data_IF_364110739001
#
_entry.id   IF_364110739001
#
_cell.length_a   1.000
_cell.length_b   1.000
_cell.length_c   1.000
_cell.angle_alpha   90.00
_cell.angle_beta   90.00
_cell.angle_gamma   90.00
#
_symmetry.space_group_name_H-M   'P 1'
#
loop_
_entity.id
_entity.type
_entity.pdbx_description
1 polymer ?
#
# COMPACT_ATOMS: atom_id res chain seq x y z
N UNK A 1 -14.16 -44.15 30.28
CA UNK A 1 -12.59 -43.49 30.40
C UNK A 1 -12.58 -43.03 29.33
N UNK A 2 -11.82 -41.79 29.05
CA UNK A 2 -11.57 -40.88 28.60
C UNK A 2 -10.96 -41.22 27.28
N UNK A 3 -11.15 -40.40 26.14
CA UNK A 3 -10.02 -38.86 25.38
C UNK A 3 -10.89 -38.20 24.33
N UNK A 4 -11.27 -37.13 24.89
CA UNK A 4 -11.50 -35.91 24.10
C UNK A 4 -9.76 -35.60 23.66
N UNK A 5 -9.62 -35.34 22.02
CA UNK A 5 -8.15 -35.19 21.14
C UNK A 5 -8.30 -34.00 20.72
N UNK A 6 -7.93 -32.91 21.60
CA UNK A 6 -7.53 -31.42 21.17
C UNK A 6 -7.26 -31.17 19.58
N UNK A 7 -8.25 -30.68 19.04
CA UNK A 7 -7.94 -29.48 17.72
C UNK A 7 -7.10 -28.27 18.66
N UNK A 8 -5.67 -28.24 17.88
CA UNK A 8 -5.45 -27.27 18.45
C UNK A 8 -5.10 -26.15 17.25
N UNK A 9 -6.18 -25.15 17.38
CA UNK A 9 -6.29 -23.80 15.96
C UNK A 9 -5.24 -23.17 16.04
N UNK A 10 -3.49 -23.66 15.63
CA UNK A 10 -2.90 -22.34 15.66
C UNK A 10 -3.50 -21.27 14.68
N UNK A 11 -4.14 -20.07 15.44
CA UNK A 11 -3.90 -18.81 14.82
C UNK A 11 -2.42 -18.41 14.22
N UNK A 12 -2.69 -18.50 12.32
CA UNK A 12 -1.99 -17.68 11.75
C UNK A 12 -2.00 -16.27 11.76
N UNK A 13 -1.03 -15.31 11.87
CA UNK A 13 -0.76 -13.99 11.59
C UNK A 13 -1.44 -13.35 10.61
N UNK A 14 -2.23 -12.21 10.73
CA UNK A 14 -3.49 -12.38 9.68
C UNK A 14 -2.47 -11.17 8.34
N UNK A 15 -3.09 -11.09 7.53
CA UNK A 15 -2.42 -10.83 6.05
C UNK A 15 -3.20 -9.25 5.57
N UNK A 16 -1.90 -8.63 6.28
CA UNK A 16 -2.65 -6.91 6.26
C UNK A 16 -2.01 -6.53 4.68
N UNK A 17 -3.04 -5.14 3.88
CA UNK A 17 -2.46 -4.59 3.26
C UNK A 17 -1.01 -3.80 3.39
N UNK A 18 -0.55 -3.37 2.91
CA UNK A 18 0.86 -2.54 2.74
C UNK A 18 0.33 -1.21 3.45
N UNK A 19 -0.52 -0.40 2.87
CA UNK A 19 -1.18 0.62 3.82
C UNK A 19 -1.71 0.06 5.58
N UNK A 20 -2.43 -0.84 5.66
CA UNK A 20 -2.80 -1.79 7.00
C UNK A 20 -1.17 -1.89 7.41
N UNK A 21 -0.18 -2.26 6.83
CA UNK A 21 0.94 -2.95 7.58
C UNK A 21 1.62 -1.44 8.28
N UNK A 22 1.67 -0.53 7.17
CA UNK A 22 2.16 1.03 7.20
C UNK A 22 1.53 1.49 8.84
N UNK A 23 0.14 1.13 8.92
CA UNK A 23 -0.60 1.85 9.98
C UNK A 23 -0.42 0.67 11.22
N UNK A 24 -0.39 -0.53 10.99
CA UNK A 24 -0.24 -1.02 12.52
C UNK A 24 0.62 -0.58 12.71
N UNK A 25 1.87 -0.34 12.68
CA UNK A 25 3.13 0.20 13.13
C UNK A 25 2.50 1.41 13.84
N UNK A 26 1.73 1.90 13.84
CA UNK A 26 1.57 3.26 14.33
C UNK A 26 0.74 3.20 15.32
N UNK A 27 0.08 1.93 15.56
CA UNK A 27 -0.96 2.06 17.08
C UNK A 27 -0.34 0.88 18.43
N UNK A 28 0.85 0.92 18.51
CA UNK A 28 1.43 0.79 19.87
C UNK A 28 3.06 -0.40 19.80
N UNK A 29 3.30 0.80 21.15
CA UNK A 29 4.01 0.06 22.13
C UNK A 29 4.73 1.22 23.02
N UNK A 30 3.94 1.54 24.04
CA UNK A 30 4.25 1.83 25.07
C UNK A 30 4.17 0.41 26.19
N UNK A 31 5.22 -0.09 26.70
CA UNK A 31 5.16 -0.95 27.10
C UNK A 31 4.94 -0.40 28.69
N UNK A 32 4.28 -0.72 29.66
CA UNK A 32 3.99 -0.38 30.98
C UNK A 32 4.32 -1.45 31.96
N UNK A 33 5.33 -1.16 32.43
CA UNK A 33 5.68 -1.94 33.14
C UNK A 33 4.69 -2.25 34.99
N UNK A 34 4.69 -3.09 35.91
CA UNK A 34 3.81 -3.85 36.72
C UNK A 34 3.42 -2.66 37.72
N UNK A 35 1.85 -2.43 38.03
CA UNK A 35 1.40 -2.10 39.50
C UNK A 35 2.51 -1.61 40.57
N UNK A 36 1.69 -0.53 40.88
CA UNK A 36 1.88 0.17 42.12
C UNK A 36 0.41 0.65 42.64
N UNK A 37 -0.62 0.38 43.84
CA UNK A 37 -1.39 0.56 43.61
C UNK A 37 -1.82 1.19 44.91
N UNK A 38 -2.52 2.43 44.93
CA UNK A 38 -3.72 3.56 45.66
C UNK A 38 -5.09 3.36 44.77
N UNK A 39 -6.10 3.63 46.03
CA UNK A 39 -7.77 3.33 45.63
C UNK A 39 -8.03 4.67 45.50
N UNK A 40 -8.97 4.98 44.77
CA UNK A 40 -10.22 6.00 44.71
C UNK A 40 -10.28 7.03 44.15
N UNK A 41 -10.75 7.22 42.68
CA UNK A 41 -11.62 8.20 42.48
C UNK A 41 -12.34 8.18 40.92
N UNK A 42 -13.98 7.99 40.55
CA UNK A 42 -14.03 7.44 39.25
C UNK A 42 -13.46 8.10 38.38
N UNK A 43 -12.82 7.75 37.14
CA UNK A 43 -12.59 9.00 36.27
C UNK A 43 -14.62 8.76 35.39
N UNK A 44 -15.20 10.01 35.38
CA UNK A 44 -15.78 9.87 34.60
C UNK A 44 -15.18 10.45 33.70
N UNK A 45 -14.22 10.43 32.62
CA UNK A 45 -13.77 10.74 31.19
C UNK A 45 -13.90 10.07 30.45
N UNK A 46 -14.06 9.41 29.38
CA UNK A 46 -13.49 8.29 28.57
C UNK A 46 -13.03 9.28 27.48
N UNK A 47 -11.83 9.72 27.77
CA UNK A 47 -10.35 10.12 27.45
C UNK A 47 -10.90 10.39 25.75
N UNK A 48 -11.34 12.16 25.49
CA UNK A 48 -11.82 12.09 24.01
C UNK A 48 -9.90 11.84 23.08
N UNK A 49 -10.89 10.91 22.07
CA UNK A 49 -9.13 10.59 21.66
C UNK A 49 -8.74 11.67 20.33
N UNK A 50 -7.24 11.76 20.24
CA UNK A 50 -6.99 13.12 19.89
C UNK A 50 -7.50 13.24 18.56
N UNK A 51 -7.73 14.07 17.73
CA UNK A 51 -8.62 14.57 16.74
C UNK A 51 -7.61 14.51 15.73
N UNK A 52 -6.51 13.33 15.77
CA UNK A 52 -5.70 13.12 14.67
C UNK A 52 -5.96 11.95 14.52
N UNK A 53 -6.51 10.64 15.53
CA UNK A 53 -6.52 9.46 15.31
C UNK A 53 -8.05 9.64 14.45
N UNK A 54 -9.12 10.78 14.74
CA UNK A 54 -10.54 10.84 14.63
C UNK A 54 -10.14 11.41 12.71
N UNK A 55 -9.28 11.52 12.44
CA UNK A 55 -8.83 12.16 11.00
C UNK A 55 -8.37 11.14 10.52
N UNK A 56 -7.86 10.17 10.90
CA UNK A 56 -7.21 9.07 10.69
C UNK A 56 -8.68 8.03 10.30
N UNK A 57 -9.08 7.83 11.36
CA UNK A 57 -10.16 6.90 10.87
C UNK A 57 -11.24 7.32 9.62
N UNK A 58 -11.56 9.03 9.62
CA UNK A 58 -12.31 9.66 8.39
C UNK A 58 -11.45 9.33 6.92
N UNK A 59 -9.99 9.20 7.06
CA UNK A 59 -9.07 9.03 5.60
C UNK A 59 -9.53 7.21 5.71
N UNK A 60 -9.61 6.61 6.54
CA UNK A 60 -9.49 5.02 6.58
C UNK A 60 -11.11 4.59 5.74
N UNK A 61 -11.53 5.81 6.19
CA UNK A 61 -13.81 5.67 5.57
C UNK A 61 -13.84 6.24 4.03
N UNK A 62 -12.91 7.18 3.99
CA UNK A 62 -12.62 7.62 2.78
C UNK A 62 -13.39 8.84 2.72
N UNK A 63 -13.69 9.00 3.33
CA UNK A 63 -13.92 11.02 4.06
C UNK A 63 -12.55 11.72 3.89
N UNK A 64 -12.33 12.05 3.06
CA UNK A 64 -11.52 12.70 3.16
C UNK A 64 -11.02 14.71 3.60
N UNK A 65 -12.88 15.05 3.21
CA UNK A 65 -13.47 16.39 3.50
C UNK A 65 -13.42 15.94 5.32
N UNK A 66 -13.82 14.94 5.60
CA UNK A 66 -14.21 15.63 7.35
C UNK A 66 -12.87 14.99 7.99
N UNK A 67 -11.88 14.34 7.23
CA UNK A 67 -10.62 14.08 7.55
C UNK A 67 -9.47 15.16 7.16
N UNK A 68 -9.80 16.37 6.67
CA UNK A 68 -9.08 17.48 6.53
C UNK A 68 -9.71 18.25 7.36
N UNK A 69 -11.22 18.22 7.93
CA UNK A 69 -11.71 19.47 8.68
C UNK A 69 -10.89 18.95 10.19
N UNK A 70 -11.08 17.54 10.52
CA UNK A 70 -10.35 17.09 11.39
C UNK A 70 -9.04 17.80 11.77
N UNK A 71 -7.90 17.46 10.96
CA UNK A 71 -6.71 18.13 11.08
C UNK A 71 -6.59 19.15 11.26
N UNK A 72 -7.37 20.02 10.35
CA UNK A 72 -7.71 21.72 10.70
C UNK A 72 -7.79 21.89 12.01
N UNK A 73 -8.74 21.27 12.34
CA UNK A 73 -9.45 21.70 13.87
C UNK A 73 -8.07 21.20 15.16
N UNK A 74 -7.04 19.81 14.65
CA UNK A 74 -6.14 19.57 15.52
C UNK A 74 -5.20 20.53 15.56
N UNK A 75 -4.82 21.24 14.31
CA UNK A 75 -3.55 22.07 13.90
C UNK A 75 -4.02 23.40 15.28
N UNK A 76 -5.27 23.60 15.09
CA UNK A 76 -5.30 24.93 15.70
C UNK A 76 -5.45 25.00 17.11
N UNK A 77 -5.41 23.31 17.50
CA UNK A 77 -5.61 23.42 18.84
C UNK A 77 -3.92 22.72 19.83
N UNK A 78 -2.99 22.88 18.35
CA UNK A 78 -1.45 23.03 18.21
C UNK A 78 -1.26 21.13 18.56
N UNK A 79 -2.02 20.21 18.39
CA UNK A 79 -2.01 18.55 18.39
C UNK A 79 -1.34 17.96 16.99
N UNK A 80 -1.04 16.95 17.41
CA UNK A 80 -0.69 15.79 16.48
C UNK A 80 0.79 15.98 16.17
N UNK A 81 1.33 17.05 15.66
CA UNK A 81 3.16 17.16 15.09
C UNK A 81 3.31 16.54 13.99
N UNK A 82 4.17 16.02 14.27
CA UNK A 82 4.67 14.78 12.52
C UNK A 82 3.63 14.26 12.06
N UNK A 83 2.61 13.17 13.37
CA UNK A 83 1.34 12.42 12.52
C UNK A 83 0.08 13.21 11.94
N UNK A 84 -0.07 14.77 12.26
CA UNK A 84 -0.95 15.17 11.64
C UNK A 84 -0.23 16.10 9.86
N UNK A 85 0.91 16.12 9.95
CA UNK A 85 2.02 16.66 8.78
C UNK A 85 1.54 15.03 8.01
N UNK A 86 1.57 13.80 8.79
CA UNK A 86 1.69 12.49 8.24
C UNK A 86 0.25 12.20 7.47
N UNK A 87 -0.88 12.54 7.93
CA UNK A 87 -2.31 12.09 7.82
C UNK A 87 -2.27 13.35 6.56
N UNK A 88 -1.63 14.64 6.35
CA UNK A 88 -1.92 15.73 5.76
C UNK A 88 -1.31 15.04 4.02
N UNK A 89 -0.13 14.26 4.46
CA UNK A 89 0.43 14.16 3.35
C UNK A 89 -0.06 12.88 2.34
N UNK A 90 -0.80 11.88 3.00
CA UNK A 90 -1.82 10.72 2.64
C UNK A 90 -3.40 11.32 1.78
N UNK A 91 -4.08 12.50 2.86
CA UNK A 91 -4.93 13.36 2.20
C UNK A 91 -4.59 13.97 0.85
N UNK A 92 -3.37 14.54 0.53
CA UNK A 92 -2.92 15.18 -0.27
C UNK A 92 -2.66 13.93 -2.04
N UNK A 93 -2.67 13.51 -1.38
CA UNK A 93 -1.89 12.02 -2.30
C UNK A 93 -2.85 11.16 -2.54
N UNK A 94 -4.17 10.95 -1.93
CA UNK A 94 -5.34 10.44 -2.11
C UNK A 94 -6.17 11.29 -2.76
N UNK A 95 -6.23 12.47 -2.66
CA UNK A 95 -6.90 14.12 -4.12
C UNK A 95 -6.04 13.69 -4.80
N UNK A 96 -5.30 13.32 -5.10
CA UNK A 96 -4.09 13.49 -6.87
C UNK A 96 -3.25 15.20 -6.32
N UNK A 97 -3.12 15.66 -5.83
CA UNK A 97 -1.89 16.58 -4.87
C UNK A 97 -0.99 16.13 -5.06
N UNK A 98 0.17 15.05 -5.66
CA UNK A 98 0.97 14.38 -5.64
C UNK A 98 1.77 15.16 -5.60
N UNK A 99 2.30 16.36 -5.48
CA UNK A 99 3.12 17.49 -5.65
C UNK A 99 3.43 18.18 -4.09
N UNK A 100 2.25 18.32 -3.55
CA UNK A 100 1.67 18.99 -2.35
C UNK A 100 1.75 18.13 -1.20
N UNK A 101 1.78 16.64 -1.69
CA UNK A 101 1.62 15.46 -0.45
C UNK A 101 3.33 14.65 -0.49
N UNK A 102 3.95 15.14 -1.84
CA UNK A 102 5.11 15.23 -1.43
C UNK A 102 6.09 16.38 -0.63
N UNK A 103 5.94 17.27 -0.60
CA UNK A 103 6.35 18.21 0.39
C UNK A 103 6.20 17.43 1.77
N UNK A 104 4.65 17.21 2.15
CA UNK A 104 5.03 16.76 3.58
C UNK A 104 5.66 15.48 3.24
N UNK A 105 5.68 14.40 2.76
CA UNK A 105 6.81 13.42 2.73
C UNK A 105 7.92 13.96 2.98
N UNK A 106 8.84 14.73 2.62
CA UNK A 106 9.86 15.50 2.22
C UNK A 106 9.96 15.93 3.78
N UNK A 107 9.35 17.14 4.44
CA UNK A 107 9.71 17.27 5.70
C UNK A 107 9.23 16.10 6.70
N UNK A 108 9.00 15.82 6.79
CA UNK A 108 8.89 14.31 7.26
C UNK A 108 9.94 13.12 7.60
N UNK A 109 11.41 13.35 6.47
CA UNK A 109 12.33 12.50 6.20
C UNK A 109 13.18 12.69 7.56
N UNK A 110 13.66 11.50 8.30
CA UNK A 110 14.26 11.17 9.84
C UNK A 110 13.32 11.59 10.72
N UNK A 111 11.87 11.46 10.72
CA UNK A 111 11.15 11.71 12.11
C UNK A 111 10.40 10.64 12.48
N UNK A 112 10.08 10.39 13.78
CA UNK A 112 9.61 9.38 14.37
C UNK A 112 8.57 8.51 13.00
N UNK A 113 7.77 9.55 12.31
CA UNK A 113 7.17 9.36 11.02
C UNK A 113 7.23 8.74 9.79
N UNK A 114 8.94 8.55 10.12
CA UNK A 114 9.58 8.40 8.50
C UNK A 114 9.13 6.90 8.28
N UNK A 115 9.09 5.80 9.04
CA UNK A 115 9.04 4.54 8.67
C UNK A 115 7.38 4.37 7.81
N UNK A 116 6.17 5.23 8.88
CA UNK A 116 4.99 4.94 8.50
C UNK A 116 4.76 5.70 7.16
N UNK A 117 5.42 6.63 6.51
CA UNK A 117 5.46 7.21 5.42
C UNK A 117 6.15 6.85 4.24
N UNK A 118 6.93 5.37 4.92
CA UNK A 118 8.28 5.28 3.53
C UNK A 118 7.76 4.70 2.06
N UNK A 119 6.53 3.99 2.57
CA UNK A 119 6.26 3.44 1.34
C UNK A 119 4.89 3.74 0.50
N UNK A 120 3.96 4.76 1.15
CA UNK A 120 3.49 5.94 0.34
C UNK A 120 4.52 7.14 -0.07
N UNK A 121 5.47 7.59 0.33
CA UNK A 121 6.42 8.36 -0.33
C UNK A 121 7.18 7.65 -1.57
N UNK A 122 7.14 6.59 -1.24
CA UNK A 122 8.24 5.66 -2.57
C UNK A 122 6.54 5.33 -3.56
N UNK A 123 5.48 5.29 -3.47
CA UNK A 123 4.54 5.73 -4.71
C UNK A 123 4.60 6.91 -5.44
N UNK A 124 4.31 7.84 -4.12
CA UNK A 124 4.21 9.03 -4.83
C UNK A 124 5.71 9.52 -6.05
N UNK A 125 6.50 9.22 -5.66
CA UNK A 125 7.68 9.62 -6.38
C UNK A 125 7.52 8.66 -7.77
N UNK A 126 6.70 7.72 -7.79
CA UNK A 126 5.98 7.11 -9.34
C UNK A 126 4.89 7.89 -9.52
N UNK A 127 4.08 8.15 -9.12
CA UNK A 127 3.19 9.09 -9.45
C UNK A 127 3.51 10.87 -9.83
N UNK A 128 4.78 10.86 -9.51
CA UNK A 128 5.09 12.05 -9.99
C UNK A 128 6.53 11.82 -11.43
N UNK A 129 6.24 10.51 -11.80
CA UNK A 129 7.53 10.45 -12.75
C UNK A 129 8.53 10.02 -12.37
N UNK A 130 9.18 10.21 -11.28
CA UNK A 130 10.19 10.19 -10.74
C UNK A 130 10.69 8.60 -10.50
N UNK A 131 10.79 7.77 -11.75
CA UNK A 131 10.83 6.56 -11.54
C UNK A 131 12.21 6.01 -11.13
N UNK A 132 13.32 7.14 -11.01
CA UNK A 132 14.49 6.70 -10.74
C UNK A 132 15.10 6.91 -9.19
N UNK A 133 13.99 8.06 -8.61
CA UNK A 133 14.38 7.96 -6.85
C UNK A 133 12.96 6.58 -6.44
N UNK A 134 12.01 6.56 -7.09
CA UNK A 134 11.08 5.50 -6.64
C UNK A 134 11.62 4.35 -6.12
N UNK A 135 12.43 3.38 -7.98
CA UNK A 135 13.42 2.53 -7.79
C UNK A 135 14.37 2.62 -6.50
N UNK A 136 14.97 3.86 -5.64
CA UNK A 136 16.37 3.93 -4.67
C UNK A 136 15.36 3.90 -3.58
N UNK A 137 14.20 4.63 -3.55
CA UNK A 137 13.31 4.30 -2.04
C UNK A 137 12.58 2.66 -2.13
N UNK A 138 12.44 1.97 -2.98
CA UNK A 138 11.78 0.88 -3.10
C UNK A 138 13.32 -0.37 -2.58
N UNK A 139 14.12 -0.08 -3.16
CA UNK A 139 15.42 -1.28 -2.70
C UNK A 139 15.47 -0.91 -1.66
N UNK A 140 15.59 0.67 -1.33
CA UNK A 140 16.23 0.72 0.07
C UNK A 140 15.09 -0.21 0.92
N UNK A 141 13.70 0.02 1.20
CA UNK A 141 12.56 -0.59 1.79
C UNK A 141 12.80 -2.27 1.65
N UNK A 142 13.02 -2.81 0.45
CA UNK A 142 13.98 -3.92 0.65
C UNK A 142 14.87 -4.55 1.08
N UNK A 143 15.92 -3.64 1.09
CA UNK A 143 16.68 -4.33 2.09
C UNK A 143 16.93 -3.60 3.73
N UNK A 144 16.15 -2.77 3.79
CA UNK A 144 16.09 -2.54 5.27
C UNK A 144 14.91 -2.50 6.22
N UNK A 145 13.80 -2.72 5.45
CA UNK A 145 12.96 -3.17 6.56
C UNK A 145 12.40 -4.22 7.33
N UNK A 146 12.56 -4.59 8.13
CA UNK A 146 12.16 -5.42 9.41
C UNK A 146 11.19 -6.64 8.72
N UNK A 147 10.37 -6.14 8.22
CA UNK A 147 8.50 -6.53 7.25
C UNK A 147 8.31 -6.88 6.32
N UNK A 148 8.61 -8.47 6.26
CA UNK A 148 8.67 -9.17 4.93
C UNK A 148 7.55 -8.85 3.91
N UNK A 149 6.40 -8.78 4.45
CA UNK A 149 5.62 -8.12 3.39
C UNK A 149 5.89 -6.52 2.55
N UNK A 150 6.27 -5.65 3.07
CA UNK A 150 6.93 -4.52 2.93
C UNK A 150 8.61 -4.68 1.82
N UNK A 151 9.09 -6.15 1.95
CA UNK A 151 9.81 -6.16 1.19
C UNK A 151 9.52 -6.84 0.04
N UNK A 152 8.58 -7.97 -0.23
CA UNK A 152 7.36 -8.73 -0.73
C UNK A 152 7.17 -7.41 -2.00
N UNK A 153 6.39 -6.45 -1.51
CA UNK A 153 5.61 -5.44 -2.38
C UNK A 153 6.72 -4.64 -2.61
N UNK A 154 7.97 -4.11 -1.97
CA UNK A 154 8.88 -3.37 -2.63
C UNK A 154 9.75 -4.21 -3.63
N UNK A 155 9.51 -5.54 -3.87
CA UNK A 155 9.95 -6.52 -4.99
C UNK A 155 9.05 -6.00 -6.15
N UNK A 156 7.40 -6.16 -6.11
CA UNK A 156 6.59 -5.96 -6.99
C UNK A 156 7.03 -4.58 -7.84
N UNK A 157 6.97 -3.67 -6.86
CA UNK A 157 7.44 -1.91 -7.42
C UNK A 157 8.86 -2.20 -8.59
N UNK A 158 9.57 -2.73 -7.68
CA UNK A 158 11.03 -3.11 -8.75
C UNK A 158 11.02 -4.18 -10.15
N UNK A 159 10.18 -4.82 -9.75
CA UNK A 159 9.70 -5.62 -11.89
C UNK A 159 8.83 -4.20 -12.02
N UNK A 160 7.40 -3.56 -11.28
CA UNK A 160 6.42 -2.55 -12.50
C UNK A 160 7.59 -1.45 -12.90
N UNK A 161 8.06 -0.66 -12.37
CA UNK A 161 9.45 0.45 -12.50
C UNK A 161 10.26 -0.27 -13.97
N UNK A 162 10.98 -1.45 -13.86
CA UNK A 162 11.51 -2.08 -14.18
C UNK A 162 11.11 -2.31 -16.09
N UNK A 163 9.68 -3.05 -16.02
CA UNK A 163 8.95 -3.01 -16.84
C UNK A 163 8.44 -1.52 -17.61
N UNK A 164 8.31 -0.60 -16.92
CA UNK A 164 7.50 0.90 -17.58
C UNK A 164 8.75 1.50 -18.23
N UNK A 165 10.08 1.59 -17.28
CA UNK A 165 10.98 2.34 -17.77
C UNK A 165 11.66 1.36 -19.12
N UNK A 166 11.67 0.32 -19.10
CA UNK A 166 12.26 -0.78 -20.17
C UNK A 166 11.65 -0.28 -21.63
N UNK A 167 9.53 -0.37 -21.32
CA UNK A 167 8.87 -0.31 -22.03
C UNK A 167 9.12 1.39 -23.04
N UNK A 168 9.47 2.26 -22.10
CA UNK A 168 9.22 3.79 -22.31
C UNK A 168 10.51 4.22 -23.37
N UNK A 169 11.78 3.03 -22.59
CA UNK A 169 12.96 3.10 -23.98
C UNK A 169 12.79 2.43 -25.19
N UNK A 170 11.95 1.80 -25.41
CA UNK A 170 11.63 0.54 -26.59
C UNK A 170 12.18 -0.28 -26.92
N UNK A 171 12.41 -1.01 -25.40
CA UNK A 171 12.94 -2.58 -25.38
C UNK A 171 12.31 -3.22 -26.14
N UNK A 172 12.74 -4.66 -26.64
CA UNK A 172 11.58 -5.70 -27.09
C UNK A 172 10.84 -6.38 -26.04
N UNK A 173 9.49 -6.60 -26.59
CA UNK A 173 9.02 -7.12 -24.83
C UNK A 173 9.43 -8.25 -24.59
N UNK A 174 9.82 -9.23 -25.33
CA UNK A 174 10.79 -10.42 -24.90
C UNK A 174 12.02 -10.40 -23.87
N UNK A 175 12.16 -9.26 -24.45
CA UNK A 175 14.07 -9.10 -23.44
C UNK A 175 13.29 -8.49 -21.90
N UNK A 176 12.42 -7.55 -22.20
CA UNK A 176 11.63 -7.18 -21.05
C UNK A 176 11.19 -8.64 -20.32
N UNK A 177 10.62 -9.19 -20.82
CA UNK A 177 9.54 -10.27 -20.11
C UNK A 177 11.07 -11.30 -19.34
N UNK A 178 12.20 -11.53 -20.06
CA UNK A 178 13.33 -12.42 -19.76
C UNK A 178 13.84 -12.05 -18.74
N UNK A 179 14.11 -10.58 -18.91
CA UNK A 179 14.63 -9.73 -17.22
C UNK A 179 13.60 -9.94 -16.45
N UNK A 180 12.33 -9.56 -16.10
CA UNK A 180 11.43 -9.68 -15.26
C UNK A 180 11.57 -10.90 -14.64
N UNK A 181 11.46 -12.39 -15.66
CA UNK A 181 11.02 -13.34 -14.75
C UNK A 181 12.44 -13.76 -14.23
N UNK A 182 13.53 -13.38 -14.70
CA UNK A 182 14.82 -13.65 -13.84
C UNK A 182 14.32 -12.64 -11.87
N UNK A 183 14.10 -11.54 -12.48
CA UNK A 183 14.17 -11.17 -11.27
C UNK A 183 12.92 -11.18 -10.25
N UNK A 184 11.26 -11.82 -10.68
CA UNK A 184 10.45 -12.21 -9.78
C UNK A 184 11.45 -13.51 -9.13
N UNK A 185 11.90 -14.63 -9.76
CA UNK A 185 12.37 -15.51 -8.62
C UNK A 185 13.06 -15.10 -7.47
N UNK A 186 14.24 -14.37 -7.70
CA UNK A 186 14.29 -13.05 -6.44
C UNK A 186 13.59 -12.75 -5.38
N UNK A 187 12.93 -12.59 -5.75
CA UNK A 187 11.75 -11.91 -4.58
C UNK A 187 11.09 -12.89 -3.90
N UNK A 188 11.19 -13.05 -2.50
CA UNK A 188 10.08 -13.77 -1.52
C UNK A 188 9.57 -13.16 -0.99
N UNK A 189 8.19 -13.20 -1.99
CA UNK A 189 6.89 -13.11 -1.12
C UNK A 189 6.49 -13.76 0.59
N UNK A 190 5.82 -12.57 0.82
CA UNK A 190 5.57 -13.43 2.34
C UNK A 190 3.85 -13.40 2.64
N UNK A 191 3.33 -12.82 1.21
CA UNK A 191 1.69 -13.29 1.25
C UNK A 191 1.49 -14.06 0.06
N UNK A 192 -0.02 -14.96 0.08
CA UNK A 192 -0.64 -15.40 -1.06
C UNK A 192 -0.60 -15.00 -2.24
N UNK A 193 -1.14 -13.14 -2.23
CA UNK A 193 -1.89 -12.25 -3.43
C UNK A 193 -0.37 -11.88 -3.95
N UNK A 194 1.10 -11.62 -3.21
CA UNK A 194 2.06 -11.70 -3.56
C UNK A 194 3.06 -12.79 -4.23
N UNK A 195 2.64 -14.16 -3.88
CA UNK A 195 2.56 -15.14 -4.67
C UNK A 195 2.92 -15.13 -6.19
N UNK A 196 1.36 -15.02 -6.01
CA UNK A 196 0.19 -14.95 -7.10
C UNK A 196 0.90 -13.96 -8.26
N UNK A 197 0.93 -12.63 -7.98
CA UNK A 197 1.93 -11.59 -8.49
C UNK A 197 3.20 -12.06 -9.52
N UNK A 198 3.88 -12.77 -8.60
CA UNK A 198 5.27 -13.13 -8.87
C UNK A 198 5.11 -14.65 -9.58
N UNK A 199 4.06 -15.34 -9.63
CA UNK A 199 3.75 -16.13 -10.53
C UNK A 199 3.19 -15.66 -12.25
N UNK A 200 2.52 -14.67 -12.00
CA UNK A 200 2.36 -14.18 -12.79
C UNK A 200 3.71 -13.86 -14.13
N UNK A 201 4.47 -12.72 -13.39
CA UNK A 201 5.54 -12.04 -13.97
C UNK A 201 6.56 -13.15 -14.08
N UNK A 202 6.65 -14.58 -13.82
CA UNK A 202 6.78 -15.64 -13.92
C UNK A 202 6.19 -16.24 -14.94
N UNK A 203 5.46 -15.84 -15.84
CA UNK A 203 4.97 -16.82 -16.63
C UNK A 203 4.12 -18.02 -15.92
N UNK A 204 4.00 -18.39 -15.08
CA UNK A 204 3.48 -19.48 -14.34
C UNK A 204 1.98 -19.42 -13.81
N UNK A 205 1.24 -18.36 -13.73
CA UNK A 205 0.00 -18.06 -13.71
C UNK A 205 -0.54 -16.74 -14.76
N UNK A 206 -1.91 -16.56 -14.68
CA UNK A 206 -2.70 -16.03 -15.41
C UNK A 206 -3.00 -14.56 -13.96
N UNK A 207 -3.92 -13.78 -14.95
CA UNK A 207 -4.24 -12.15 -13.78
C UNK A 207 -5.45 -12.80 -13.00
N UNK A 208 -6.37 -13.95 -13.87
CA UNK A 208 -7.70 -14.35 -13.01
C UNK A 208 -7.34 -14.79 -12.51
N UNK A 209 -6.51 -15.94 -12.06
CA UNK A 209 -5.60 -16.61 -11.20
C UNK A 209 -5.57 -15.90 -10.03
N UNK A 210 -4.45 -14.51 -9.59
CA UNK A 210 -4.42 -13.70 -9.46
C UNK A 210 -5.62 -12.94 -8.00
N UNK A 211 -6.94 -12.61 -9.08
CA UNK A 211 -7.89 -12.23 -8.41
C UNK A 211 -8.16 -13.21 -7.67
N UNK A 212 -8.69 -14.28 -7.77
CA UNK A 212 -9.10 -15.04 -7.22
C UNK A 212 -8.49 -15.49 -5.89
N UNK A 213 -7.21 -15.85 -5.88
CA UNK A 213 -6.39 -15.45 -4.45
C UNK A 213 -7.03 -14.67 -3.26
N UNK A 214 -7.14 -13.32 -4.35
CA UNK A 214 -7.90 -12.71 -3.65
C UNK A 214 -8.93 -12.42 -2.57
N UNK A 215 -10.10 -12.95 -3.90
CA UNK A 215 -11.38 -13.63 -3.21
C UNK A 215 -11.37 -14.49 -2.32
N UNK A 216 -10.33 -15.44 -1.98
CA UNK A 216 -10.91 -16.84 -1.43
C UNK A 216 -10.15 -16.34 0.38
N UNK A 217 -9.58 -15.12 0.45
CA UNK A 217 -8.72 -14.84 1.13
C UNK A 217 -9.95 -14.73 2.44
N UNK A 218 -9.34 -15.17 3.92
CA UNK A 218 -10.12 -14.89 5.22
C UNK A 218 -10.00 -13.53 5.18
N UNK A 219 -10.08 -12.68 4.71
CA UNK A 219 -9.72 -10.92 5.34
C UNK A 219 -11.11 -10.04 5.37
N UNK A 220 -10.74 -8.96 5.98
CA UNK A 220 -12.23 -7.81 5.70
C UNK A 220 -12.32 -7.47 4.59
N UNK A 221 -13.13 -6.82 3.56
CA UNK A 221 -13.52 -6.52 2.63
C UNK A 221 -12.89 -5.20 2.08
N UNK A 222 -12.66 -4.57 3.10
CA UNK A 222 -11.60 -3.19 2.94
C UNK A 222 -10.21 -3.67 2.79
N UNK A 223 -9.51 -5.02 3.11
CA UNK A 223 -8.34 -5.58 3.24
C UNK A 223 -8.39 -5.90 1.93
N UNK A 224 -9.25 -6.85 1.07
CA UNK A 224 -9.37 -7.51 0.12
C UNK A 224 -9.63 -6.18 -1.06
N UNK A 225 -10.48 -5.03 -0.79
CA UNK A 225 -10.15 -4.06 -1.80
C UNK A 225 -8.78 -3.34 -2.10
N UNK A 226 -8.23 -3.03 -0.69
CA UNK A 226 -6.91 -2.62 -1.10
C UNK A 226 -5.77 -3.50 -2.26
N UNK A 227 -5.91 -4.70 -1.84
CA UNK A 227 -5.16 -5.78 -2.63
C UNK A 227 -5.65 -5.58 -3.82
N UNK A 228 -7.17 -5.63 -4.16
CA UNK A 228 -7.26 -5.77 -5.50
C UNK A 228 -6.68 -4.62 -6.23
N UNK A 229 -6.58 -3.43 -5.64
CA UNK A 229 -6.10 -2.40 -6.31
C UNK A 229 -4.70 -2.38 -6.63
N UNK A 230 -4.14 -3.02 -5.85
CA UNK A 230 -2.96 -3.32 -5.78
C UNK A 230 -2.12 -4.23 -6.78
N UNK A 231 -3.11 -5.36 -6.74
CA UNK A 231 -2.89 -6.24 -7.80
C UNK A 231 -3.69 -5.89 -9.24
N UNK A 232 -4.72 -5.23 -9.76
CA UNK A 232 -4.82 -4.11 -10.42
C UNK A 232 -3.57 -3.17 -11.16
N UNK A 233 -3.01 -3.10 -10.27
CA UNK A 233 -1.49 -1.63 -10.81
C UNK A 233 -0.63 -2.76 -11.23
N UNK A 234 -0.01 -3.93 -10.57
CA UNK A 234 0.69 -4.59 -10.75
C UNK A 234 0.74 -5.85 -12.44
N UNK A 235 -0.66 -6.31 -11.81
CA UNK A 235 -0.90 -7.33 -13.15
C UNK A 235 -1.74 -6.47 -14.67
N UNK A 236 -2.35 -5.11 -14.78
CA UNK A 236 -2.41 -4.55 -15.69
C UNK A 236 -0.57 -3.68 -16.08
N UNK A 237 0.21 -3.38 -15.45
CA UNK A 237 1.27 -2.85 -15.72
C UNK A 237 1.93 -4.40 -16.75
N UNK A 238 2.03 -5.57 -16.31
CA UNK A 238 2.32 -6.11 -16.51
C UNK A 238 1.78 -6.71 -18.20
N UNK A 239 0.47 -6.30 -18.54
CA UNK A 239 -0.38 -6.30 -19.36
C UNK A 239 0.23 -5.18 -20.20
N UNK A 240 0.47 -3.99 -19.79
CA UNK A 240 0.76 -2.81 -20.75
C UNK A 240 2.26 -3.06 -21.19
N UNK A 241 3.07 -2.92 -19.99
CA UNK A 241 4.79 -2.85 -20.40
C UNK A 241 5.34 -4.40 -21.11
N UNK A 242 4.90 -5.42 -20.31
CA UNK A 242 5.05 -6.59 -20.75
C UNK A 242 5.08 -7.75 -21.88
N UNK A 243 3.24 -7.35 -21.94
CA UNK A 243 2.52 -7.99 -23.17
C UNK A 243 2.53 -7.34 -24.53
N UNK A 244 2.54 -5.65 -23.88
CA UNK A 244 1.71 -5.22 -24.99
C UNK A 244 0.35 -5.56 -24.80
N UNK A 245 -0.36 -5.87 -24.62
CA UNK A 245 -1.45 -5.80 -24.14
C UNK A 245 -2.78 -4.78 -23.81
N UNK A 246 -2.52 -3.71 -24.36
CA UNK A 246 -3.07 -2.34 -23.62
C UNK A 246 -4.46 -2.54 -23.53
N UNK A 247 -5.22 -3.13 -24.02
CA UNK A 247 -6.44 -3.52 -24.25
C UNK A 247 -7.26 -4.33 -22.54
N UNK A 248 -6.22 -5.45 -22.49
CA UNK A 248 -6.51 -6.21 -21.06
C UNK A 248 -5.97 -5.12 -20.15
N UNK A 249 -4.94 -4.41 -20.49
CA UNK A 249 -4.42 -3.72 -19.65
C UNK A 249 -5.24 -2.62 -18.78
N UNK A 250 -6.31 -1.87 -19.82
CA UNK A 250 -7.01 -1.14 -19.69
C UNK A 250 -8.64 -1.41 -19.20
N UNK A 251 -8.95 -3.03 -19.03
CA UNK A 251 -9.93 -3.65 -18.85
C UNK A 251 -10.09 -3.93 -17.37
N UNK A 252 -7.99 -4.27 -17.13
CA UNK A 252 -7.35 -4.62 -16.00
C UNK A 252 -7.51 -3.34 -14.59
N UNK A 253 -7.21 -2.15 -15.61
CA UNK A 253 -7.22 -0.75 -14.20
C UNK A 253 -8.52 -0.64 -13.72
N UNK A 254 -9.75 -0.42 -14.86
CA UNK A 254 -10.80 -0.65 -14.51
C UNK A 254 -11.74 -0.83 -13.86
N UNK A 255 -11.61 -2.44 -13.68
CA UNK A 255 -12.07 -3.32 -12.67
C UNK A 255 -11.25 -3.24 -11.79
N UNK A 256 -10.22 -2.83 -11.35
CA UNK A 256 -9.56 -2.49 -9.84
C UNK A 256 -10.04 -1.76 -9.32
N UNK A 257 -10.49 0.03 -10.18
CA UNK A 257 -10.58 1.30 -9.70
C UNK A 257 -12.12 1.15 -9.53
N UNK A 258 -12.72 0.67 -9.88
CA UNK A 258 -14.47 0.18 -9.53
C UNK A 258 -14.36 -0.81 -8.39
N UNK A 259 -13.32 -1.50 -7.91
CA UNK A 259 -13.48 -2.33 -6.80
C UNK A 259 -12.51 -1.61 -5.45
N UNK A 260 -11.55 -0.33 -5.76
CA UNK A 260 -10.80 0.43 -5.09
C UNK A 260 -11.39 1.05 -3.97
N UNK A 261 -10.97 0.88 -2.75
CA UNK A 261 -11.15 1.99 -2.24
C UNK A 261 -10.47 4.05 -2.33
N UNK A 262 -11.12 4.82 -1.88
CA UNK A 262 -10.36 6.15 -2.27
C UNK A 262 -9.13 6.16 -1.98
N UNK A 263 -8.76 5.82 -0.79
CA UNK A 263 -7.50 5.75 0.10
C UNK A 263 -6.61 4.59 -0.16
N UNK A 264 -6.88 3.62 -0.87
CA UNK A 264 -5.70 2.77 -1.46
C UNK A 264 -4.51 3.59 -2.39
N UNK A 265 -2.77 2.80 -1.86
CA UNK A 265 -1.89 3.78 -2.10
C UNK A 265 -1.59 3.73 -3.47
N UNK A 266 -2.17 2.89 -4.39
CA UNK A 266 -1.85 2.84 -5.93
C UNK A 266 -2.95 3.37 -6.88
N UNK A 267 -4.09 3.52 -5.97
CA UNK A 267 -5.14 4.53 -6.52
C UNK A 267 -5.18 5.33 -7.53
N UNK A 268 -3.92 6.24 -7.28
CA UNK A 268 -3.66 7.49 -8.35
C UNK A 268 -3.29 7.15 -9.42
N UNK A 269 -2.15 6.46 -8.87
CA UNK A 269 -1.42 5.67 -10.20
C UNK A 269 -2.15 5.11 -11.20
N UNK A 270 -2.88 4.45 -11.01
CA UNK A 270 -3.74 3.38 -11.76
C UNK A 270 -5.01 4.38 -12.27
N UNK A 271 -5.59 5.34 -11.59
CA UNK A 271 -6.38 6.46 -12.56
C UNK A 271 -5.38 7.37 -13.42
N UNK A 272 -4.12 7.41 -13.17
CA UNK A 272 -3.11 8.03 -14.46
C UNK A 272 -2.72 6.98 -15.59
N UNK A 273 -2.52 5.63 -15.23
CA UNK A 273 -2.23 4.52 -15.97
C UNK A 273 -3.79 4.42 -17.02
N UNK A 274 -4.67 4.24 -16.39
CA UNK A 274 -5.79 3.99 -16.97
C UNK A 274 -6.52 5.07 -17.70
N UNK A 275 -6.13 6.53 -17.36
CA UNK A 275 -6.01 7.84 -18.66
C UNK A 275 -5.49 7.86 -19.64
N UNK A 276 -4.33 7.56 -19.21
CA UNK A 276 -3.43 7.38 -20.47
C UNK A 276 -3.59 6.39 -21.48
N UNK A 277 -3.93 5.08 -21.57
CA UNK A 277 -4.43 4.28 -22.03
C UNK A 277 -5.54 4.55 -23.06
N UNK A 278 -6.16 5.02 -22.47
CA UNK A 278 -7.42 5.80 -23.26
C UNK A 278 -7.37 6.78 -23.84
N UNK A 279 -6.26 7.89 -23.85
CA UNK A 279 -6.17 9.02 -25.10
C UNK A 279 -5.26 8.30 -25.75
N UNK A 280 -3.94 6.97 -25.75
CA UNK A 280 -3.56 6.40 -26.80
C UNK A 280 -4.22 5.60 -27.73
N UNK A 281 -5.68 5.48 -27.29
CA UNK A 281 -6.61 4.95 -28.10
C UNK A 281 -7.54 5.02 -28.72
N UNK A 282 -7.14 6.62 -28.87
CA UNK A 282 -8.59 7.30 -29.87
C UNK A 282 -7.46 8.28 -30.89
#
# INVERSE_FOLDING_TARGET
MIRCSHFSSRCRPGVLSALALALLIAAGAATAGPASTVPASPPSSVAAQPLVLQAHAQLLAGDLIAAQALLQQAGAQGQGGNRALAEQAFIEDASGRHMRARQFYDALKGSDQAQVIAVPAAVNLAELGRFDASRKAFEQLRQQSANAQIKGYAGLWSLWLAARTASDAGVKPEVIRARLQKQARAIQPASAPQRALLALYQGKSDISAVFADIDELQAPDAVKRDLRTEAGLFAGGYLDYVRQDHSGALRTYQRALQQSRPTAVERPLLIQTSRALQLSSR
#
